data_IF_738037290995
#
_entry.id   IF_738037290995
#
_cell.length_a   1.000
_cell.length_b   1.000
_cell.length_c   1.000
_cell.angle_alpha   90.00
_cell.angle_beta   90.00
_cell.angle_gamma   90.00
#
_symmetry.space_group_name_H-M   'P 1'
#
loop_
_entity.id
_entity.type
_entity.pdbx_description
1 polymer ?
#
# COMPACT_ATOMS: atom_id res chain seq x y z
N UNK A 1 -12.07 2.31 -4.78
CA UNK A 1 -11.09 2.76 -3.87
C UNK A 1 -10.63 1.84 -2.84
N UNK A 2 -10.59 0.26 -3.12
CA UNK A 2 -10.09 -0.50 -1.85
C UNK A 2 -8.56 -1.03 -2.70
N UNK A 3 -8.27 0.02 -3.69
CA UNK A 3 -6.90 -0.47 -4.74
C UNK A 3 -5.71 -0.57 -3.60
N UNK A 4 -5.24 0.93 -2.73
CA UNK A 4 -4.30 0.75 -1.55
C UNK A 4 -3.89 -0.02 -0.80
N UNK A 5 -4.89 -0.60 -0.30
CA UNK A 5 -4.77 -1.64 0.94
C UNK A 5 -4.80 -2.86 0.24
N UNK A 6 -5.35 -3.30 -0.53
CA UNK A 6 -5.27 -4.76 -1.54
C UNK A 6 -3.37 -4.61 -2.32
N UNK A 7 -2.70 -3.21 -2.43
CA UNK A 7 -1.83 -3.61 -3.14
C UNK A 7 -0.55 -3.71 -2.19
N UNK A 8 -0.89 -2.97 -1.00
CA UNK A 8 -0.16 -3.08 0.17
C UNK A 8 0.12 -4.72 0.43
N UNK A 9 -1.01 -5.08 0.83
CA UNK A 9 -1.20 -6.61 1.09
C UNK A 9 -0.60 -7.46 -0.09
N UNK A 10 -1.02 -7.16 -1.17
CA UNK A 10 -0.10 -8.13 -2.02
C UNK A 10 1.19 -7.98 -2.46
N UNK A 11 1.78 -6.99 -1.92
CA UNK A 11 3.11 -6.96 -1.90
C UNK A 11 4.20 -7.31 -0.78
N UNK A 12 3.71 -7.18 0.63
CA UNK A 12 3.65 -8.01 1.83
C UNK A 12 3.38 -9.63 1.61
N UNK A 13 2.51 -9.97 0.98
CA UNK A 13 2.50 -11.54 0.48
C UNK A 13 3.86 -12.01 -0.62
N UNK A 14 3.85 -11.06 -1.59
CA UNK A 14 5.17 -10.90 -2.47
C UNK A 14 6.34 -11.18 -1.52
N UNK A 15 6.71 -10.08 -1.04
CA UNK A 15 7.88 -10.02 -0.02
C UNK A 15 8.11 -11.30 0.73
N UNK A 16 7.00 -11.91 1.29
CA UNK A 16 7.08 -13.20 2.15
C UNK A 16 7.24 -14.18 1.30
N UNK A 17 7.31 -14.14 -0.11
CA UNK A 17 7.73 -15.94 -1.20
C UNK A 17 9.03 -14.91 -1.65
N UNK A 18 9.68 -13.82 -1.05
CA UNK A 18 10.55 -13.33 -1.79
C UNK A 18 10.73 -12.84 -3.32
N UNK A 19 9.58 -12.89 -3.45
CA UNK A 19 9.08 -12.19 -5.24
C UNK A 19 9.53 -10.98 -5.00
N UNK A 20 10.61 -10.17 -4.96
CA UNK A 20 11.14 -8.52 -5.98
C UNK A 20 10.47 -8.32 -6.85
N UNK A 21 10.17 -9.19 -8.10
CA UNK A 21 9.94 -8.73 -8.83
C UNK A 21 8.43 -8.24 -9.26
N UNK A 22 7.42 -9.24 -8.46
CA UNK A 22 6.36 -9.31 -8.29
C UNK A 22 5.63 -7.80 -7.55
N UNK A 23 6.79 -7.51 -6.37
CA UNK A 23 6.91 -6.25 -5.89
C UNK A 23 7.13 -5.25 -6.85
N UNK A 24 7.81 -5.22 -7.57
CA UNK A 24 8.33 -3.92 -8.89
C UNK A 24 7.45 -4.31 -10.02
N UNK A 25 6.58 -5.15 -9.74
CA UNK A 25 5.76 -4.77 -10.94
C UNK A 25 4.12 -4.28 -10.80
N UNK A 26 4.03 -4.10 -9.21
CA UNK A 26 3.04 -3.22 -8.65
C UNK A 26 3.33 -1.80 -8.47
N UNK A 27 3.96 -1.95 -8.86
CA UNK A 27 5.07 -0.08 -9.42
C UNK A 27 6.05 0.36 -8.20
N UNK A 28 6.28 0.01 -7.44
CA UNK A 28 6.75 -0.03 -6.80
C UNK A 28 8.71 0.22 -7.40
N UNK A 29 9.57 1.67 -6.51
CA UNK A 29 10.54 1.60 -7.39
C UNK A 29 11.73 0.61 -6.54
N UNK A 30 12.85 0.47 -7.27
CA UNK A 30 13.54 -1.32 -6.55
C UNK A 30 14.07 -0.72 -5.47
N UNK A 31 14.77 0.74 -5.56
CA UNK A 31 14.75 1.33 -3.98
C UNK A 31 13.96 0.66 -3.04
N UNK A 32 12.74 1.19 -3.03
CA UNK A 32 11.83 1.10 -1.93
C UNK A 32 11.43 -0.41 -2.07
N UNK A 33 11.40 -1.62 -2.95
CA UNK A 33 11.33 -2.74 -2.61
C UNK A 33 12.30 -3.63 -1.32
N UNK A 34 13.80 -3.11 -2.00
CA UNK A 34 14.98 -2.80 -1.22
C UNK A 34 14.54 -2.36 0.36
N UNK A 35 14.05 -1.76 0.86
CA UNK A 35 13.75 -0.82 1.91
C UNK A 35 12.63 -1.91 2.52
N UNK A 36 11.58 -2.40 1.70
CA UNK A 36 10.47 -3.63 2.45
C UNK A 36 10.80 -4.62 2.32
N UNK A 37 11.65 -5.34 2.12
CA UNK A 37 12.38 -6.40 2.17
C UNK A 37 13.28 -6.35 3.02
N UNK A 38 14.18 -5.23 3.64
CA UNK A 38 14.65 -4.92 5.08
C UNK A 38 13.85 -5.04 5.88
N UNK A 39 13.02 -4.32 5.78
CA UNK A 39 11.54 -4.50 7.15
C UNK A 39 10.79 -5.34 7.20
N UNK A 40 10.51 -6.55 5.93
CA UNK A 40 9.58 -7.17 6.43
C UNK A 40 8.16 -7.10 5.56
N UNK A 41 7.98 -5.85 4.87
CA UNK A 41 7.19 -5.26 3.99
C UNK A 41 6.55 -3.93 4.76
N UNK A 42 5.17 -3.54 4.22
CA UNK A 42 4.62 -2.63 5.13
C UNK A 42 4.23 -2.81 6.92
N UNK A 43 4.50 -2.05 7.18
CA UNK A 43 3.94 -2.09 8.78
C UNK A 43 2.53 -2.02 8.79
N UNK A 44 1.79 -2.79 9.72
CA UNK A 44 0.74 -2.62 10.21
C UNK A 44 -0.28 -1.31 10.33
N UNK A 45 0.75 -0.51 11.14
CA UNK A 45 0.19 1.13 11.61
C UNK A 45 0.54 2.25 10.39
N UNK A 46 1.05 1.68 9.20
CA UNK A 46 0.89 2.51 7.73
C UNK A 46 -0.23 1.88 7.06
N UNK A 47 -0.62 0.85 6.85
CA UNK A 47 -1.81 0.64 6.24
C UNK A 47 -3.30 1.28 7.18
N UNK A 48 -2.94 0.78 7.99
CA UNK A 48 -4.31 1.62 8.63
C UNK A 48 -4.42 3.03 8.16
N UNK A 49 -3.67 3.93 8.84
CA UNK A 49 -2.98 5.63 8.22
C UNK A 49 -3.42 5.28 6.50
N UNK A 50 -2.69 4.99 5.84
CA UNK A 50 -3.14 4.98 4.59
C UNK A 50 -4.79 5.04 4.68
N UNK A 51 -5.92 4.21 5.30
CA UNK A 51 -7.33 3.31 5.21
C UNK A 51 -7.66 5.13 5.39
N UNK A 52 -7.30 5.33 6.83
CA UNK A 52 -8.10 6.42 7.22
C UNK A 52 -8.00 8.14 6.28
N UNK A 53 -6.66 7.90 5.76
CA UNK A 53 -6.31 8.87 4.84
C UNK A 53 -7.13 8.90 3.52
N UNK A 54 -7.10 7.78 2.82
CA UNK A 54 -8.18 7.38 1.91
C UNK A 54 -9.79 7.92 2.08
N UNK A 55 -10.04 7.21 3.48
CA UNK A 55 -11.60 7.51 3.97
C UNK A 55 -11.80 9.06 4.07
N UNK A 56 -10.93 10.04 4.71
CA UNK A 56 -10.97 11.43 4.73
C UNK A 56 -11.17 12.22 3.31
N UNK A 57 -9.69 11.98 2.47
CA UNK A 57 -10.27 12.05 0.97
C UNK A 57 -11.31 11.72 0.35
N UNK A 58 -12.34 10.29 0.51
CA UNK A 58 -13.30 10.67 0.00
C UNK A 58 -14.75 11.78 0.78
N UNK A 59 -14.44 11.62 1.97
CA UNK A 59 -14.66 12.85 3.03
C UNK A 59 -14.97 13.69 2.32
N UNK A 60 -13.71 14.27 2.00
CA UNK A 60 -14.03 15.57 1.41
C UNK A 60 -13.56 16.17 -0.36
N UNK A 61 -13.48 14.54 -0.80
CA UNK A 61 -13.53 15.15 -2.39
C UNK A 61 -15.33 14.26 -2.75
N UNK A 62 -16.34 14.12 -1.82
CA UNK A 62 -17.56 14.29 -2.05
C UNK A 62 -17.79 15.77 -1.81
N UNK A 63 -18.23 16.17 -3.10
CA UNK A 63 -18.87 17.81 -2.71
C UNK A 63 -20.39 16.95 -2.21
N UNK A 64 -20.50 17.86 -0.92
CA UNK A 64 -21.81 18.01 -0.58
C UNK A 64 -22.88 19.32 -1.14
N UNK A 65 -23.53 17.82 -2.27
CA UNK A 65 -24.46 18.38 -2.44
C UNK A 65 -25.80 18.49 -1.51
N UNK A 66 -25.82 19.57 -0.65
CA UNK A 66 -27.53 19.92 0.00
C UNK A 66 -26.59 21.08 0.64
#
# INVERSE_FOLDING_TARGET
>A
MQSANNLMRAANKALAKGDDAAVAGMGFSPEHVGELRKSGGFPSTSIGNNTRMITFLRSIGEPRAH
#
